data_IF_713997521161
#
_entry.id   IF_713997521161
#
_cell.length_a   1.000
_cell.length_b   1.000
_cell.length_c   1.000
_cell.angle_alpha   90.00
_cell.angle_beta   90.00
_cell.angle_gamma   90.00
#
_symmetry.space_group_name_H-M   'P 1'
#
loop_
_entity.id
_entity.type
_entity.pdbx_description
1 polymer ?
#
# COMPACT_ATOMS: atom_id res chain seq x y z
N UNK A 1 -11.89 1.14 -10.12
CA UNK A 1 -11.15 -0.34 -9.30
C UNK A 1 -10.85 -1.61 -10.28
N UNK A 2 -11.20 -0.94 -12.00
CA UNK A 2 -10.67 -2.42 -12.79
C UNK A 2 -9.84 -2.24 -13.30
N UNK A 3 -8.60 -1.47 -13.16
CA UNK A 3 -7.47 -0.96 -13.27
C UNK A 3 -6.21 -1.40 -12.61
N UNK A 4 -5.20 -1.37 -12.47
CA UNK A 4 -4.25 -0.96 -11.28
C UNK A 4 -4.05 0.35 -10.90
N UNK A 5 -4.79 0.88 -9.81
CA UNK A 5 -4.87 1.95 -9.11
C UNK A 5 -3.98 2.37 -7.72
N UNK A 6 -3.16 1.20 -7.11
CA UNK A 6 -1.56 0.98 -6.46
C UNK A 6 -1.35 -0.16 -6.74
N UNK A 7 0.24 0.27 -6.03
CA UNK A 7 1.24 -1.13 -6.18
C UNK A 7 1.21 -1.65 -5.18
N UNK A 8 1.02 -3.35 -4.89
CA UNK A 8 0.78 -3.88 -3.48
C UNK A 8 -1.02 -4.81 -3.55
N UNK A 9 -1.26 -4.59 -2.32
CA UNK A 9 -2.46 -5.84 -2.58
C UNK A 9 -4.23 -4.85 -2.50
N UNK A 10 -4.77 -5.08 -3.18
CA UNK A 10 -6.20 -5.11 -3.02
C UNK A 10 -7.12 -5.97 -2.81
N UNK A 11 -7.63 -5.63 -2.37
CA UNK A 11 -9.05 -6.60 -1.62
C UNK A 11 -10.21 -5.48 -1.82
N UNK A 12 -11.45 -6.36 -2.43
CA UNK A 12 -12.60 -5.92 -2.95
C UNK A 12 -13.95 -7.21 -2.92
N UNK A 13 -14.76 -6.59 -2.85
CA UNK A 13 -16.00 -7.61 -3.21
C UNK A 13 -16.85 -7.25 -3.73
N UNK A 14 -17.37 -8.99 -4.75
CA UNK A 14 -19.09 -8.31 -5.45
C UNK A 14 -18.99 -8.21 -6.73
N UNK A 15 -20.15 -8.36 -7.64
CA UNK A 15 -20.19 -7.76 -8.62
C UNK A 15 -21.66 -6.71 -8.94
N UNK A 16 -21.03 -5.75 -8.63
CA UNK A 16 -19.62 -4.43 -9.29
C UNK A 16 -18.76 -4.67 -8.23
N UNK A 17 -17.18 -4.68 -8.30
CA UNK A 17 -16.25 -4.58 -7.19
C UNK A 17 -16.40 -3.49 -6.67
N UNK A 18 -16.49 -3.78 -5.02
CA UNK A 18 -16.16 -2.98 -3.93
C UNK A 18 -15.36 -2.88 -3.36
N UNK A 19 -14.84 -1.63 -2.80
CA UNK A 19 -13.08 -1.78 -1.96
C UNK A 19 -13.60 -2.00 -0.56
N UNK A 20 -12.67 -2.74 -0.32
CA UNK A 20 -12.59 -3.32 1.08
C UNK A 20 -11.29 -3.08 1.53
N UNK A 21 -10.26 -2.92 1.10
CA UNK A 21 -8.91 -2.56 1.88
C UNK A 21 -7.53 -2.93 0.80
N UNK A 22 -6.96 -1.52 1.15
CA UNK A 22 -6.05 -1.58 -0.03
C UNK A 22 -4.40 -1.74 0.60
N UNK A 23 -3.64 -2.55 0.64
CA UNK A 23 -1.90 -2.63 1.31
C UNK A 23 -1.04 -2.22 0.12
N UNK A 24 -0.89 -0.71 0.09
CA UNK A 24 -0.01 0.19 -0.70
C UNK A 24 1.37 -0.37 -0.62
N UNK A 25 2.10 -0.27 -1.79
CA UNK A 25 3.91 -0.29 -1.27
C UNK A 25 4.34 1.08 -1.84
N UNK A 26 4.86 1.50 -1.38
CA UNK A 26 5.95 2.96 -1.44
C UNK A 26 6.96 2.80 -1.52
N UNK A 27 8.02 3.59 -2.40
CA UNK A 27 9.42 3.26 -3.49
C UNK A 27 10.25 4.08 -1.95
N UNK A 28 10.03 4.66 -1.26
CA UNK A 28 10.99 5.01 -0.42
C UNK A 28 10.10 5.30 0.55
N UNK A 29 10.60 5.83 1.87
CA UNK A 29 10.21 5.72 3.09
C UNK A 29 11.16 7.34 4.11
N UNK A 30 12.27 7.77 3.45
CA UNK A 30 12.95 8.17 4.71
C UNK A 30 13.34 9.63 3.26
N UNK A 31 13.20 9.33 1.79
CA UNK A 31 12.80 10.36 1.06
C UNK A 31 12.40 10.25 -0.52
N UNK A 32 12.80 11.37 -0.68
CA UNK A 32 12.11 11.51 -2.14
C UNK A 32 13.24 10.70 -3.72
N UNK A 33 12.73 10.01 -4.46
CA UNK A 33 13.39 9.84 -5.57
C UNK A 33 13.92 10.71 -6.41
N UNK A 34 15.28 10.82 -6.41
CA UNK A 34 16.61 11.54 -7.20
C UNK A 34 15.57 12.44 -8.71
N UNK A 35 15.26 11.11 -9.55
CA UNK A 35 14.71 11.76 -10.81
C UNK A 35 13.13 12.67 -10.89
N UNK A 36 12.18 12.88 -9.50
CA UNK A 36 11.62 13.19 -9.76
C UNK A 36 11.11 14.19 -8.55
N UNK A 37 11.97 13.87 -7.38
CA UNK A 37 11.93 14.78 -5.82
C UNK A 37 10.80 15.78 -5.59
N UNK A 38 9.52 15.14 -5.86
CA UNK A 38 8.56 15.96 -5.82
C UNK A 38 7.34 14.92 -5.10
N UNK A 39 7.71 13.81 -4.27
CA UNK A 39 7.27 12.34 -3.45
C UNK A 39 5.91 11.62 -4.01
N UNK A 40 5.68 11.92 -5.40
CA UNK A 40 4.73 11.31 -6.18
C UNK A 40 4.92 9.43 -6.07
N UNK A 41 6.14 8.97 -5.75
CA UNK A 41 6.61 7.44 -5.44
C UNK A 41 6.49 7.32 -3.93
N UNK A 42 5.82 8.32 -2.77
CA UNK A 42 5.79 7.77 -1.81
C UNK A 42 4.37 7.29 -0.89
N UNK A 43 4.27 6.49 -0.31
CA UNK A 43 2.76 6.40 0.50
C UNK A 43 2.07 7.60 0.43
N UNK A 44 0.26 7.41 0.36
CA UNK A 44 -0.34 8.50 0.18
C UNK A 44 -0.32 9.08 1.92
N UNK A 45 0.01 8.54 2.83
CA UNK A 45 -0.18 8.79 4.48
C UNK A 45 1.65 9.55 4.89
N UNK A 46 2.49 9.59 3.34
CA UNK A 46 4.02 10.29 4.22
C UNK A 46 3.73 11.83 4.34
N UNK A 47 4.47 12.35 4.77
CA UNK A 47 4.86 13.25 5.31
C UNK A 47 5.10 14.10 4.05
N UNK A 48 4.64 15.02 2.95
CA UNK A 48 4.86 15.56 2.20
C UNK A 48 4.77 15.04 0.91
N UNK A 49 3.81 13.84 1.17
CA UNK A 49 3.85 13.05 0.00
C UNK A 49 2.46 13.57 -0.62
N UNK A 50 2.30 14.38 -2.25
CA UNK A 50 1.38 14.40 -2.91
C UNK A 50 0.28 13.54 -2.92
N UNK A 51 0.45 12.14 -2.80
CA UNK A 51 -0.54 11.20 -3.47
C UNK A 51 -1.85 11.16 -2.35
N UNK A 52 -1.91 11.68 -1.08
CA UNK A 52 -3.18 12.42 -0.35
C UNK A 52 -4.33 13.06 -1.60
N UNK A 53 -3.74 13.82 -2.03
CA UNK A 53 -4.66 14.47 -2.95
C UNK A 53 -5.04 13.77 -4.26
N UNK A 54 -4.49 12.88 -4.74
CA UNK A 54 -4.80 11.63 -5.49
C UNK A 54 -5.28 9.91 -5.45
N UNK A 55 -5.40 9.87 -4.60
CA UNK A 55 -5.91 8.78 -3.76
C UNK A 55 -7.26 9.00 -4.26
N UNK A 56 -8.21 7.14 -4.74
CA UNK A 56 -8.86 7.44 -5.38
C UNK A 56 -10.11 7.47 -4.37
N UNK A 57 -11.12 8.53 -4.54
CA UNK A 57 -12.25 8.41 -3.30
C UNK A 57 -12.70 7.21 -2.53
N UNK A 58 -13.15 6.34 -3.41
CA UNK A 58 -13.52 4.98 -3.01
C UNK A 58 -12.32 4.30 -2.09
N UNK A 59 -11.32 4.64 -2.08
CA UNK A 59 -10.31 3.77 -1.11
C UNK A 59 -10.19 4.62 0.44
N UNK A 60 -10.66 6.08 0.53
CA UNK A 60 -10.67 6.94 1.41
C UNK A 60 -9.42 6.38 2.44
N UNK A 61 -10.13 6.07 3.74
CA UNK A 61 -9.35 5.60 4.76
C UNK A 61 -9.05 4.02 5.05
N UNK A 62 -9.27 3.66 4.44
CA UNK A 62 -9.22 1.90 4.31
C UNK A 62 -8.23 1.58 3.21
N UNK A 63 -6.87 1.53 4.30
CA UNK A 63 -5.55 1.52 3.44
C UNK A 63 -4.44 1.80 4.39
N UNK A 64 -3.44 0.56 4.41
CA UNK A 64 -2.35 0.68 5.11
C UNK A 64 -1.52 1.40 3.55
N UNK A 65 -0.79 1.64 4.00
CA UNK A 65 0.84 2.03 3.09
C UNK A 65 2.28 2.08 4.02
N UNK A 66 3.17 1.37 3.64
CA UNK A 66 4.36 1.62 4.02
C UNK A 66 5.86 1.20 2.71
N UNK A 67 6.88 1.34 3.12
CA UNK A 67 8.07 0.75 1.87
C UNK A 67 9.27 0.41 2.65
N UNK A 68 9.14 -0.81 2.12
CA UNK A 68 10.63 -1.57 2.71
C UNK A 68 11.46 -0.65 2.31
N UNK A 69 11.84 0.40 1.96
CA UNK A 69 13.35 0.96 1.01
C UNK A 69 13.71 1.73 1.97
N UNK A 70 14.22 1.51 3.38
CA UNK A 70 14.92 2.35 3.92
C UNK A 70 16.22 3.25 3.61
N UNK A 71 16.67 3.01 1.98
CA UNK A 71 17.57 4.07 1.85
C UNK A 71 17.51 5.65 1.52
N UNK A 72 18.49 5.73 2.44
CA UNK A 72 18.04 7.68 2.85
C UNK A 72 19.04 8.29 1.53
N UNK A 73 19.49 7.31 0.61
CA UNK A 73 20.29 7.66 -0.43
C UNK A 73 19.19 8.71 -1.98
N UNK A 74 17.93 8.70 -1.65
CA UNK A 74 17.06 8.74 -2.88
C UNK A 74 17.51 8.11 -4.36
N UNK A 75 17.34 6.85 -4.13
CA UNK A 75 17.53 5.44 -4.59
C UNK A 75 17.08 4.33 -4.32
N UNK A 76 16.44 3.76 -5.88
CA UNK A 76 16.01 2.61 -5.36
C UNK A 76 17.23 1.80 -6.05
N UNK A 77 16.78 0.22 -5.58
CA UNK A 77 18.15 -0.90 -6.63
C UNK A 77 16.63 -1.56 -7.25
N UNK A 78 17.05 -2.29 -8.07
CA UNK A 78 16.42 -3.52 -8.39
C UNK A 78 16.59 -4.97 -7.73
N UNK A 79 16.08 -4.68 -5.97
CA UNK A 79 16.71 -5.97 -5.56
C UNK A 79 15.23 -6.05 -4.56
N UNK A 80 14.61 -7.06 -3.99
CA UNK A 80 13.91 -7.53 -2.71
C UNK A 80 14.35 -6.89 -1.60
N UNK A 81 13.77 -5.69 -0.80
CA UNK A 81 14.23 -5.36 0.15
C UNK A 81 12.89 -5.75 1.07
N UNK A 82 14.17 -7.14 1.67
CA UNK A 82 13.47 -8.36 2.77
C UNK A 82 13.78 -7.73 4.39
N UNK A 83 14.37 -6.65 4.41
CA UNK A 83 15.04 -6.24 6.12
C UNK A 83 14.00 -5.21 6.55
N UNK A 84 12.97 -4.99 6.17
CA UNK A 84 11.95 -4.39 5.92
C UNK A 84 10.78 -4.70 5.50
N UNK A 85 9.70 -5.58 6.18
CA UNK A 85 8.31 -6.68 5.69
C UNK A 85 7.79 -5.33 5.61
N UNK A 86 6.45 -5.18 4.42
CA UNK A 86 6.01 -4.17 3.98
C UNK A 86 4.30 -4.18 5.34
N UNK A 87 3.49 -3.18 5.76
CA UNK A 87 2.47 -3.22 6.25
C UNK A 87 2.76 -4.00 7.76
N UNK A 88 3.72 -4.22 8.18
CA UNK A 88 3.87 -4.55 9.89
C UNK A 88 4.07 -3.47 10.86
N UNK A 89 4.70 -2.21 10.08
CA UNK A 89 4.31 -0.84 10.87
C UNK A 89 5.33 -0.36 11.89
N UNK A 90 7.07 -1.07 11.43
CA UNK A 90 8.01 -1.31 11.95
C UNK A 90 9.16 -0.62 10.68
N UNK A 91 10.50 -0.56 10.96
CA UNK A 91 11.06 -0.43 10.71
C UNK A 91 11.28 1.16 9.56
N UNK A 92 10.25 1.90 9.93
CA UNK A 92 9.77 2.80 9.65
C UNK A 92 10.54 4.26 9.26
N UNK A 93 11.08 4.92 8.04
CA UNK A 93 11.59 6.06 7.86
C UNK A 93 10.75 7.09 8.33
N UNK A 94 11.87 8.37 8.24
CA UNK A 94 11.19 9.75 8.66
C UNK A 94 10.01 10.04 8.18
N UNK A 95 9.43 10.10 6.80
CA UNK A 95 8.60 10.02 6.46
C UNK A 95 7.16 9.28 6.31
N UNK A 96 7.42 7.98 6.99
CA UNK A 96 6.24 7.59 6.99
C UNK A 96 5.93 7.12 8.16
N UNK A 97 6.07 8.17 9.13
CA UNK A 97 6.01 7.92 10.76
C UNK A 97 4.38 7.83 10.89
N UNK A 98 3.82 8.63 10.03
CA UNK A 98 2.49 8.71 10.08
C UNK A 98 1.64 6.88 9.99
N UNK A 99 1.94 6.51 8.34
CA UNK A 99 1.74 5.23 7.68
C UNK A 99 1.85 4.35 9.03
N UNK A 100 3.05 4.14 9.52
CA UNK A 100 3.22 2.89 10.19
C UNK A 100 2.52 3.10 11.86
N UNK A 101 1.94 4.43 11.89
CA UNK A 101 1.25 4.75 13.38
C UNK A 101 -0.24 4.18 12.92
N UNK A 102 -0.55 4.17 11.78
CA UNK A 102 -1.80 3.70 11.43
C UNK A 102 -2.17 2.86 12.10
N UNK A 103 -3.23 3.13 12.33
CA UNK A 103 -4.27 1.97 13.54
C UNK A 103 -4.90 0.93 13.10
N UNK A 104 -4.35 -0.28 13.38
CA UNK A 104 -4.97 -1.69 13.36
C UNK A 104 -3.64 -2.50 12.97
N UNK A 105 -2.64 -1.58 12.47
CA UNK A 105 -1.82 -2.65 11.83
C UNK A 105 -0.78 -3.65 13.00
N UNK A 106 -0.72 -4.81 11.95
CA UNK A 106 -0.69 -5.45 10.73
C UNK A 106 -1.74 -5.89 10.93
N UNK A 107 -3.01 -5.79 11.51
CA UNK A 107 -4.14 -6.47 11.03
C UNK A 107 -5.65 -5.17 11.07
N UNK A 108 -5.95 -4.90 9.05
CA UNK A 108 -6.94 -4.25 8.83
C UNK A 108 -8.69 -4.95 9.90
N UNK A 109 -9.60 -4.23 10.13
CA UNK A 109 -10.77 -4.39 10.93
C UNK A 109 -11.80 -3.26 9.61
N UNK A 110 -12.51 -4.21 8.92
CA UNK A 110 -13.67 -3.58 7.95
C UNK A 110 -14.61 -3.96 8.58
N UNK A 111 -15.86 -3.56 8.53
CA UNK A 111 -17.19 -3.77 9.11
C UNK A 111 -17.50 -2.73 7.54
N UNK A 112 -18.69 -3.86 7.03
CA UNK A 112 -19.30 -3.88 5.41
C UNK A 112 -20.75 -3.26 6.21
N UNK A 113 -21.00 -2.17 5.42
CA UNK A 113 -22.57 -1.45 5.65
C UNK A 113 -23.70 -2.20 5.70
N UNK A 114 -23.73 -3.44 4.45
CA UNK A 114 -24.77 -4.65 4.69
C UNK A 114 -23.60 -5.96 4.59
N UNK A 115 -24.75 -6.44 5.06
CA UNK A 115 -24.47 -8.38 5.26
C UNK A 115 -24.32 -8.45 3.60
N UNK A 116 -23.06 -9.54 3.10
CA UNK A 116 -23.43 -9.98 1.83
C UNK A 116 -22.84 -11.47 1.95
N UNK A 117 -22.71 -12.63 0.60
CA UNK A 117 -22.40 -13.80 -0.02
C UNK A 117 -21.50 -13.42 -0.74
N UNK A 118 -21.21 -11.98 -1.21
CA UNK A 118 -20.47 -11.98 -2.68
C UNK A 118 -19.01 -12.60 -1.90
N UNK A 119 -18.25 -12.95 -3.10
CA UNK A 119 -16.71 -13.60 -2.87
C UNK A 119 -15.62 -12.28 -2.86
N UNK A 120 -14.87 -12.39 -1.57
CA UNK A 120 -13.76 -11.78 -1.52
C UNK A 120 -12.97 -11.67 -2.10
N UNK A 121 -11.89 -10.73 -3.46
CA UNK A 121 -10.85 -10.91 -4.47
C UNK A 121 -9.75 -9.91 -3.46
N UNK A 122 -8.76 -10.90 -3.71
CA UNK A 122 -7.73 -10.29 -3.58
C UNK A 122 -6.36 -10.58 -4.46
N UNK A 123 -5.94 -9.38 -5.00
CA UNK A 123 -5.34 -9.01 -6.32
C UNK A 123 -4.08 -8.22 -5.48
N UNK A 124 -2.99 -8.67 -6.06
CA UNK A 124 -1.67 -8.57 -6.35
C UNK A 124 -1.72 -7.38 -7.47
N UNK A 125 -1.12 -6.29 -7.52
CA UNK A 125 -0.96 -5.02 -8.22
C UNK A 125 -0.07 -4.68 -8.47
N UNK A 126 0.48 -4.14 -9.35
CA UNK A 126 1.71 -3.63 -10.40
C UNK A 126 1.10 -2.55 -11.11
N UNK A 127 1.53 -1.24 -11.08
CA UNK A 127 0.89 -0.46 -12.21
C UNK A 127 2.45 -0.35 -13.73
N UNK A 128 3.13 -1.22 -12.99
CA UNK A 128 4.56 -1.04 -14.31
C UNK A 128 4.86 -2.66 -15.12
N UNK A 129 5.46 -2.60 -15.75
CA UNK A 129 6.14 -3.93 -16.38
C UNK A 129 6.50 -5.11 -15.42
N UNK A 130 6.92 -6.11 -15.95
CA UNK A 130 7.15 -7.09 -14.51
C UNK A 130 8.90 -7.04 -14.27
N UNK A 131 9.50 -5.56 -14.27
CA UNK A 131 11.17 -5.23 -14.13
C UNK A 131 11.17 -4.63 -12.79
N UNK A 132 10.47 -3.73 -12.74
CA UNK A 132 10.79 -3.31 -10.91
C UNK A 132 9.89 -2.68 -9.80
N UNK A 133 8.41 -3.39 -10.01
CA UNK A 133 7.59 -2.86 -8.96
C UNK A 133 7.32 -4.92 -8.68
N UNK A 134 7.84 -5.66 -7.84
CA UNK A 134 7.55 -6.77 -7.09
C UNK A 134 7.08 -6.28 -5.95
N UNK A 135 6.30 -6.84 -5.47
CA UNK A 135 5.29 -6.96 -4.34
C UNK A 135 4.88 -8.57 -3.71
N UNK A 136 6.20 -9.06 -3.61
CA UNK A 136 5.66 -10.13 -2.60
C UNK A 136 5.17 -10.48 -1.96
N UNK A 137 3.56 -11.71 -1.93
CA UNK A 137 2.90 -11.95 -0.76
C UNK A 137 3.43 -13.22 -0.26
N UNK A 138 3.37 -13.66 0.99
CA UNK A 138 3.90 -14.88 1.04
C UNK A 138 2.82 -15.75 1.71
N UNK A 139 1.93 -15.04 2.41
CA UNK A 139 0.54 -15.60 2.78
C UNK A 139 -0.04 -14.13 3.43
N UNK A 140 -1.34 -14.58 3.34
CA UNK A 140 -2.30 -13.68 4.00
C UNK A 140 -3.42 -14.81 4.68
N UNK A 141 -4.37 -13.65 5.78
CA UNK A 141 -5.83 -14.67 6.31
C UNK A 141 -6.52 -13.31 6.42
N UNK A 142 -7.73 -13.66 5.69
CA UNK A 142 -9.00 -13.22 6.24
C UNK A 142 -9.55 -14.12 7.54
N UNK A 143 -10.49 -13.32 8.24
CA UNK A 143 -11.24 -13.94 8.86
C UNK A 143 -12.72 -12.93 8.91
N UNK A 144 -13.74 -13.74 8.20
CA UNK A 144 -15.00 -13.27 7.78
C UNK A 144 -15.72 -13.58 9.15
N UNK A 145 -16.81 -12.81 9.35
CA UNK A 145 -17.87 -12.83 10.90
C UNK A 145 -19.26 -12.67 10.18
#
# INVERSE_FOLDING_TARGET
MNSYYADGVSITRGPPRQHVWTLMAGLLESSNFTLFNDGRYLCPCSQGSPQNSTLQYFIDNDYFCESGNSDANRFFRRILYTSDPLWDGKGCGSLEGVCCAAPGLPWFNKILNTTTTDYLELRVCADQETRDEDVPVSYYELYVK
#
